data_IF_513387824690
#
_entry.id   IF_513387824690
#
_cell.length_a   1.000
_cell.length_b   1.000
_cell.length_c   1.000
_cell.angle_alpha   90.00
_cell.angle_beta   90.00
_cell.angle_gamma   90.00
#
_symmetry.space_group_name_H-M   'P 1'
#
loop_
_entity.id
_entity.type
_entity.pdbx_description
1 polymer ?
#
# COMPACT_ATOMS: atom_id res chain seq x y z
N UNK A 1 -7.58 -0.42 2.06
CA UNK A 1 -8.82 -0.93 1.73
C UNK A 1 -9.76 -0.09 3.09
N UNK A 2 -9.07 -0.07 3.99
CA UNK A 2 -9.70 0.13 5.36
C UNK A 2 -10.07 1.75 5.55
N UNK A 3 -8.63 2.08 5.62
CA UNK A 3 -8.22 3.34 5.15
C UNK A 3 -9.18 4.56 4.21
N UNK A 4 -9.07 3.99 3.45
CA UNK A 4 -10.02 4.39 2.04
C UNK A 4 -11.31 4.67 2.43
N UNK A 5 -12.16 3.86 3.35
CA UNK A 5 -13.50 3.62 3.04
C UNK A 5 -13.94 4.75 4.42
N UNK A 6 -12.82 4.49 5.22
CA UNK A 6 -12.91 5.56 6.50
C UNK A 6 -12.82 7.39 5.81
N UNK A 7 -12.01 7.58 4.94
CA UNK A 7 -11.56 8.80 4.70
C UNK A 7 -12.66 9.12 3.65
N UNK A 8 -13.73 8.18 2.70
CA UNK A 8 -14.92 8.43 2.24
C UNK A 8 -16.03 8.47 2.86
N UNK A 9 -16.19 7.78 4.01
CA UNK A 9 -16.77 7.95 5.33
C UNK A 9 -16.98 9.80 5.54
N UNK A 10 -15.66 9.90 6.30
CA UNK A 10 -15.65 11.09 6.63
C UNK A 10 -15.61 12.13 5.98
N UNK A 11 -15.29 12.27 4.79
CA UNK A 11 -15.88 13.42 4.13
C UNK A 11 -16.94 13.37 3.90
N UNK A 12 -17.90 12.42 3.60
CA UNK A 12 -19.82 12.71 3.33
C UNK A 12 -20.12 13.01 4.55
N UNK A 13 -19.90 12.14 5.97
CA UNK A 13 -20.18 12.98 6.93
C UNK A 13 -19.69 14.06 7.35
N UNK A 14 -18.31 15.22 6.72
CA UNK A 14 -18.50 16.90 6.45
C UNK A 14 -19.18 17.01 5.32
N UNK A 15 -19.75 16.57 4.61
CA UNK A 15 -20.50 16.93 3.42
C UNK A 15 -21.57 17.64 3.51
N UNK A 16 -22.83 16.63 4.84
CA UNK A 16 -23.63 16.27 5.17
C UNK A 16 -23.92 17.70 5.82
N UNK A 17 -23.94 18.75 6.54
CA UNK A 17 -24.26 19.44 7.51
C UNK A 17 -23.91 20.85 6.42
N UNK A 18 -23.19 20.65 5.48
CA UNK A 18 -22.94 21.23 4.32
C UNK A 18 -24.10 21.47 3.25
N UNK A 19 -24.97 20.38 2.88
CA UNK A 19 -26.20 20.20 2.57
C UNK A 19 -27.40 20.69 2.66
N UNK A 20 -27.57 20.82 4.44
CA UNK A 20 -28.34 21.00 5.33
C UNK A 20 -28.43 22.58 5.44
N UNK A 21 -26.95 23.32 5.66
CA UNK A 21 -26.95 24.96 5.46
C UNK A 21 -27.31 25.14 3.82
N UNK A 22 -27.14 24.92 3.15
CA UNK A 22 -27.38 25.44 1.46
C UNK A 22 -29.08 24.73 1.35
N UNK A 23 -29.89 23.96 1.70
CA UNK A 23 -31.30 23.43 2.22
C UNK A 23 -31.63 25.09 2.76
N UNK A 24 -31.24 25.43 3.82
CA UNK A 24 -31.63 26.51 4.58
C UNK A 24 -31.70 28.14 4.49
N UNK A 25 -30.30 28.21 3.16
CA UNK A 25 -30.17 29.57 3.05
C UNK A 25 -30.95 29.42 0.94
N UNK A 26 -31.62 28.72 0.80
CA UNK A 26 -32.69 28.50 0.16
C UNK A 26 -31.98 28.54 -1.60
N UNK A 27 -30.50 27.67 -1.30
CA UNK A 27 -29.64 27.42 -2.60
C UNK A 27 -30.17 25.69 -2.86
N UNK A 28 -31.18 25.01 -2.20
CA UNK A 28 -31.41 23.67 -2.30
C UNK A 28 -33.24 23.60 -2.10
N UNK A 29 -33.59 23.15 -3.16
CA UNK A 29 -35.00 22.49 -2.37
C UNK A 29 -35.54 21.06 -2.13
N UNK A 30 -36.67 21.37 -1.55
CA UNK A 30 -36.47 20.29 -0.14
C UNK A 30 -36.37 18.71 -1.05
N UNK A 31 -37.06 18.20 -2.30
CA UNK A 31 -36.87 17.07 -3.21
C UNK A 31 -35.26 17.04 -3.30
N UNK A 32 -34.03 17.90 -3.57
CA UNK A 32 -32.70 18.07 -4.40
C UNK A 32 -31.91 17.60 -2.82
N UNK A 33 -32.50 17.81 -1.66
CA UNK A 33 -32.00 17.70 -0.67
C UNK A 33 -32.18 16.62 0.19
N UNK A 34 -33.74 15.72 -0.58
CA UNK A 34 -33.53 14.60 -0.30
C UNK A 34 -33.03 13.56 -0.85
N UNK A 35 -32.92 13.82 -2.63
CA UNK A 35 -32.15 12.94 -3.27
C UNK A 35 -30.63 13.21 -2.89
N UNK A 36 -30.13 13.94 -2.39
CA UNK A 36 -28.58 14.03 -1.96
C UNK A 36 -28.25 12.91 -0.71
N UNK A 37 -29.76 13.12 0.18
CA UNK A 37 -29.36 12.41 1.49
C UNK A 37 -29.38 10.99 1.49
N UNK A 38 -30.40 10.79 0.17
CA UNK A 38 -30.40 9.29 0.29
C UNK A 38 -29.10 9.01 -0.79
N UNK A 39 -28.29 9.38 -1.66
CA UNK A 39 -27.12 9.41 -2.40
C UNK A 39 -26.12 8.82 -1.23
N UNK A 40 -25.84 10.11 -0.47
CA UNK A 40 -24.80 10.02 0.81
C UNK A 40 -25.27 8.92 1.42
N UNK A 41 -26.40 8.38 2.05
CA UNK A 41 -26.31 7.23 2.59
C UNK A 41 -26.25 5.91 2.39
N UNK A 42 -26.23 5.70 0.69
CA UNK A 42 -25.92 4.43 0.09
C UNK A 42 -24.62 4.81 0.33
N UNK A 43 -23.79 5.72 0.10
CA UNK A 43 -22.37 5.76 -0.02
C UNK A 43 -21.60 5.39 1.10
N UNK A 44 -22.12 5.84 2.42
CA UNK A 44 -21.61 5.49 3.75
C UNK A 44 -21.89 4.13 4.15
N UNK A 45 -23.30 3.64 3.56
CA UNK A 45 -23.60 2.28 4.15
C UNK A 45 -22.84 1.40 2.83
N UNK A 46 -22.34 1.24 1.75
CA UNK A 46 -21.39 0.98 0.68
C UNK A 46 -19.88 0.46 1.35
N UNK A 47 -19.41 2.24 2.04
CA UNK A 47 -18.54 2.31 2.22
C UNK A 47 -17.95 1.40 3.84
N UNK A 48 -19.45 1.44 4.96
CA UNK A 48 -19.64 0.68 5.75
C UNK A 48 -19.52 -0.75 5.55
N UNK A 49 -19.51 -1.55 4.74
CA UNK A 49 -19.66 -2.56 3.84
C UNK A 49 -18.33 -2.95 3.43
N UNK A 50 -17.46 -2.25 2.82
CA UNK A 50 -16.22 -2.14 2.29
C UNK A 50 -14.78 -2.36 3.77
N UNK A 51 -15.79 -1.61 4.61
CA UNK A 51 -14.75 -1.57 6.26
C UNK A 51 -15.23 -3.15 6.65
N UNK A 52 -16.67 -3.07 7.12
CA UNK A 52 -16.58 -4.52 7.50
C UNK A 52 -16.21 -5.88 6.90
N UNK A 53 -15.74 -6.01 5.39
CA UNK A 53 -15.38 -7.18 4.68
C UNK A 53 -14.07 -7.11 4.74
N UNK A 54 -12.99 -5.69 4.81
CA UNK A 54 -11.73 -5.73 4.76
C UNK A 54 -11.21 -6.69 6.81
N UNK A 55 -12.06 -6.49 7.21
CA UNK A 55 -12.04 -6.79 8.76
C UNK A 55 -12.38 -8.03 9.00
N UNK A 56 -13.29 -8.83 8.25
CA UNK A 56 -13.75 -10.42 7.72
C UNK A 56 -12.47 -11.03 7.14
N UNK A 57 -12.11 -11.63 8.16
CA UNK A 57 -11.49 -13.35 8.02
C UNK A 57 -11.85 -14.47 7.18
N UNK A 58 -13.10 -14.26 6.78
CA UNK A 58 -13.76 -14.73 5.86
C UNK A 58 -13.74 -14.59 4.30
N UNK A 59 -13.30 -13.43 3.77
CA UNK A 59 -13.05 -12.93 2.89
C UNK A 59 -11.55 -12.73 2.25
N UNK A 60 -11.83 -13.10 1.17
CA UNK A 60 -10.07 -13.05 0.51
C UNK A 60 -9.84 -11.44 0.27
N UNK A 61 -8.25 -11.29 0.51
CA UNK A 61 -7.71 -10.18 0.24
C UNK A 61 -8.01 -9.59 -1.06
N UNK A 62 -7.80 -10.42 -1.81
CA UNK A 62 -8.25 -10.35 -3.33
C UNK A 62 -9.81 -9.78 -3.95
N UNK A 63 -11.00 -10.61 -3.26
CA UNK A 63 -12.13 -10.46 -2.93
C UNK A 63 -12.55 -8.94 -2.48
N UNK A 64 -11.98 -8.25 -1.20
CA UNK A 64 -11.55 -6.90 -1.17
C UNK A 64 -11.33 -6.08 -1.46
N UNK A 65 -10.31 -6.71 -2.66
CA UNK A 65 -9.68 -5.61 -3.47
C UNK A 65 -10.68 -5.04 -4.44
N UNK A 66 -11.53 -6.29 -5.05
CA UNK A 66 -12.63 -6.05 -6.04
C UNK A 66 -14.01 -5.56 -5.81
N UNK A 67 -14.30 -5.69 -4.41
CA UNK A 67 -15.39 -4.88 -3.86
C UNK A 67 -14.96 -3.57 -3.79
N UNK A 68 -14.17 -3.03 -3.11
CA UNK A 68 -13.51 -1.67 -3.47
C UNK A 68 -13.71 -0.85 -4.52
N UNK A 69 -13.02 -1.87 -5.68
CA UNK A 69 -12.84 -0.86 -6.45
C UNK A 69 -14.30 -1.02 -7.55
N UNK A 70 -15.45 -2.13 -7.02
CA UNK A 70 -16.77 -1.73 -7.55
C UNK A 70 -17.50 -0.61 -6.85
N UNK A 71 -17.34 -0.59 -5.66
CA UNK A 71 -17.28 0.45 -4.80
C UNK A 71 -16.99 2.09 -5.47
N UNK A 72 -15.81 2.02 -5.81
CA UNK A 72 -15.34 3.33 -6.44
C UNK A 72 -16.27 3.39 -7.71
N UNK A 73 -16.39 2.85 -8.79
CA UNK A 73 -17.60 3.29 -9.71
C UNK A 73 -18.83 3.39 -9.26
N UNK A 74 -19.59 2.63 -8.53
CA UNK A 74 -20.68 3.18 -8.39
C UNK A 74 -20.67 4.45 -7.29
N UNK A 75 -19.81 4.85 -6.30
CA UNK A 75 -19.50 5.93 -5.69
C UNK A 75 -19.46 7.05 -7.14
N UNK A 76 -18.66 7.13 -8.23
CA UNK A 76 -18.27 7.97 -9.27
C UNK A 76 -19.96 8.49 -10.07
N UNK A 77 -20.47 7.11 -10.12
CA UNK A 77 -21.77 7.36 -11.26
C UNK A 77 -22.88 8.36 -10.01
N UNK A 78 -22.78 8.10 -8.82
CA UNK A 78 -23.41 8.46 -7.90
C UNK A 78 -23.13 9.51 -7.93
N UNK A 79 -22.19 10.64 -7.47
CA UNK A 79 -21.36 11.73 -7.91
C UNK A 79 -21.74 12.60 -8.65
N UNK A 80 -21.16 11.71 -10.48
CA UNK A 80 -21.41 12.52 -11.39
C UNK A 80 -23.39 12.96 -11.99
N UNK A 81 -24.23 11.66 -11.49
CA UNK A 81 -25.22 12.08 -11.35
C UNK A 81 -25.87 13.01 -10.80
N UNK A 82 -25.51 13.17 -8.92
CA UNK A 82 -25.99 13.69 -8.57
C UNK A 82 -25.64 15.46 -8.94
N UNK A 83 -24.25 15.73 -9.10
CA UNK A 83 -24.03 16.90 -9.54
C UNK A 83 -24.36 17.32 -10.80
N UNK A 84 -24.13 16.69 -11.45
CA UNK A 84 -25.38 16.71 -13.34
C UNK A 84 -26.49 17.54 -13.08
N UNK A 85 -27.28 16.60 -12.66
CA UNK A 85 -28.80 16.74 -11.87
C UNK A 85 -29.31 17.66 -11.44
N UNK A 86 -28.39 18.19 -10.35
CA UNK A 86 -28.53 19.64 -9.15
C UNK A 86 -28.15 20.83 -10.38
N UNK A 87 -27.54 20.16 -10.73
CA UNK A 87 -26.93 21.29 -11.58
C UNK A 87 -28.12 21.71 -13.13
N UNK A 88 -28.18 20.83 -13.72
CA UNK A 88 -29.59 20.73 -14.65
C UNK A 88 -31.03 21.33 -14.65
N UNK A 89 -30.98 20.82 -13.23
CA UNK A 89 -32.45 22.34 -12.51
C UNK A 89 -32.12 23.02 -12.56
N UNK A 90 -31.11 23.80 -12.19
CA UNK A 90 -30.48 25.17 -11.68
C UNK A 90 -30.46 26.54 -13.32
N UNK A 91 -29.62 25.72 -13.87
CA UNK A 91 -29.17 26.14 -15.10
C UNK A 91 -29.39 25.95 -16.31
N UNK A 92 -30.25 24.66 -16.67
CA UNK A 92 -30.72 24.00 -17.66
C UNK A 92 -29.38 23.02 -18.02
N UNK A 93 -28.62 23.14 -17.73
CA UNK A 93 -27.29 22.81 -18.05
C UNK A 93 -26.66 22.21 -17.28
N UNK A 94 -25.64 20.74 -17.53
CA UNK A 94 -25.08 19.61 -17.05
C UNK A 94 -23.03 20.46 -16.52
N UNK A 95 -22.89 20.14 -15.35
CA UNK A 95 -21.54 20.56 -14.88
C UNK A 95 -20.57 20.33 -15.81
N UNK A 96 -19.75 21.10 -16.44
CA UNK A 96 -18.58 20.94 -16.99
C UNK A 96 -16.90 20.19 -16.00
N UNK A 97 -17.16 20.61 -14.63
CA UNK A 97 -16.16 20.44 -13.21
C UNK A 97 -16.51 18.99 -12.83
N UNK A 98 -16.24 17.89 -13.27
CA UNK A 98 -16.93 16.44 -12.71
C UNK A 98 -15.47 16.35 -11.48
N UNK A 99 -16.16 15.93 -10.08
CA UNK A 99 -15.86 15.11 -8.84
C UNK A 99 -14.97 13.93 -9.40
N UNK A 100 -15.17 13.43 -10.10
CA UNK A 100 -14.97 12.05 -10.54
C UNK A 100 -13.22 12.15 -11.25
N UNK A 101 -13.09 13.05 -11.52
CA UNK A 101 -11.66 13.49 -11.83
C UNK A 101 -11.02 12.98 -10.65
N UNK A 102 -11.28 14.20 -9.69
CA UNK A 102 -10.42 13.94 -8.50
C UNK A 102 -10.31 12.47 -7.74
N UNK A 103 -11.71 11.63 -8.28
CA UNK A 103 -11.67 10.45 -7.33
C UNK A 103 -10.72 9.34 -8.33
N UNK A 104 -10.57 9.57 -9.63
CA UNK A 104 -9.76 8.62 -10.36
C UNK A 104 -8.60 8.67 -10.15
N UNK A 105 -7.79 9.93 -9.94
CA UNK A 105 -6.83 10.24 -9.34
C UNK A 105 -5.95 9.79 -8.41
N UNK A 106 -6.84 10.48 -7.02
CA UNK A 106 -6.52 9.83 -5.73
C UNK A 106 -6.80 8.30 -5.29
N UNK A 107 -7.72 7.90 -5.75
CA UNK A 107 -7.86 6.22 -5.72
C UNK A 107 -6.66 5.20 -6.05
N UNK A 108 -5.80 5.30 -6.93
CA UNK A 108 -4.44 4.87 -7.07
C UNK A 108 -3.70 4.94 -5.79
N UNK A 109 -3.39 6.28 -5.24
CA UNK A 109 -2.64 6.53 -4.44
C UNK A 109 -3.21 5.91 -3.06
N UNK A 110 -4.30 5.33 -2.84
CA UNK A 110 -4.65 5.60 -1.67
C UNK A 110 -5.00 3.09 -1.82
N UNK A 111 -5.19 2.93 -3.08
CA UNK A 111 -4.98 1.60 -3.11
C UNK A 111 -4.06 0.64 -3.97
N UNK A 112 -3.13 0.43 -3.76
CA UNK A 112 -1.83 -0.47 -4.45
C UNK A 112 -2.36 -1.32 -5.15
N UNK A 113 -2.87 -1.00 -6.23
CA UNK A 113 -3.38 -1.72 -7.60
C UNK A 113 -2.48 -1.37 -8.58
N UNK A 114 -2.26 -3.00 -9.55
CA UNK A 114 -1.58 -2.91 -10.54
C UNK A 114 -1.96 -1.89 -11.99
N UNK A 115 -0.92 -1.23 -12.51
CA UNK A 115 -1.11 -0.44 -13.58
C UNK A 115 -2.77 -0.39 -14.45
N UNK A 116 -2.66 -1.93 -14.85
CA UNK A 116 -3.59 -2.39 -15.68
C UNK A 116 -4.46 -2.56 -14.87
N UNK A 117 -5.17 -2.53 -13.92
CA UNK A 117 -5.88 -2.61 -13.06
C UNK A 117 -7.02 -0.87 -12.48
N UNK A 118 -5.83 -0.11 -12.91
CA UNK A 118 -5.73 1.31 -12.68
C UNK A 118 -6.69 1.75 -14.31
N UNK A 119 -6.39 1.18 -15.28
CA UNK A 119 -6.88 1.80 -16.49
C UNK A 119 -7.69 0.93 -16.67
N UNK A 120 -8.71 0.15 -16.12
CA UNK A 120 -10.01 -0.67 -16.30
C UNK A 120 -10.18 -0.04 -15.05
N UNK A 121 -10.77 0.46 -13.92
CA UNK A 121 -11.47 0.88 -13.49
C UNK A 121 -11.52 2.19 -13.32
N UNK A 122 -10.65 3.04 -13.97
CA UNK A 122 -10.25 3.87 -14.05
C UNK A 122 -11.32 4.30 -15.43
N UNK A 123 -11.25 3.86 -16.49
CA UNK A 123 -12.09 3.99 -17.93
C UNK A 123 -13.64 3.97 -17.21
N UNK A 124 -14.07 2.75 -15.93
CA UNK A 124 -15.34 2.69 -16.01
C UNK A 124 -15.50 3.58 -15.32
N UNK A 125 -14.96 4.05 -14.41
CA UNK A 125 -15.11 5.60 -13.13
C UNK A 125 -15.33 6.78 -14.26
N UNK A 126 -14.44 7.07 -15.39
CA UNK A 126 -14.85 7.89 -16.40
C UNK A 126 -16.09 7.74 -16.91
N UNK A 127 -16.76 6.35 -17.65
CA UNK A 127 -17.77 6.03 -18.25
C UNK A 127 -18.58 6.52 -17.62
N UNK A 128 -18.71 6.68 -15.67
CA UNK A 128 -20.20 7.40 -15.21
C UNK A 128 -20.53 8.38 -16.12
N UNK A 129 -19.81 9.69 -16.09
CA UNK A 129 -20.16 10.64 -16.89
C UNK A 129 -20.93 10.78 -17.89
N UNK A 130 -20.71 10.19 -19.04
CA UNK A 130 -21.90 9.88 -20.26
C UNK A 130 -22.68 8.94 -19.58
N UNK A 131 -22.91 7.89 -18.68
CA UNK A 131 -24.32 7.38 -18.21
C UNK A 131 -24.81 8.50 -17.32
N UNK A 132 -24.27 9.47 -16.43
CA UNK A 132 -24.66 10.86 -15.97
C UNK A 132 -26.04 11.02 -16.42
N UNK A 133 -25.27 11.46 -17.71
CA UNK A 133 -25.88 12.54 -18.87
C UNK A 133 -26.98 11.54 -19.72
N UNK A 134 -26.66 10.31 -20.00
CA UNK A 134 -28.14 9.69 -20.45
C UNK A 134 -29.19 9.11 -19.62
N UNK A 135 -29.04 9.19 -18.44
CA UNK A 135 -29.94 8.79 -17.51
C UNK A 135 -30.60 10.39 -17.17
N UNK A 136 -29.96 11.38 -17.13
CA UNK A 136 -30.64 12.59 -17.30
C UNK A 136 -31.16 13.32 -18.31
N UNK A 137 -31.26 12.31 -19.63
CA UNK A 137 -31.62 12.89 -20.88
C UNK A 137 -33.25 12.32 -20.46
N UNK A 138 -33.30 10.70 -20.21
CA UNK A 138 -34.43 9.86 -20.01
C UNK A 138 -35.40 10.48 -18.94
N UNK A 139 -34.49 10.92 -17.72
CA UNK A 139 -35.45 11.30 -16.33
C UNK A 139 -36.08 12.77 -16.58
N UNK A 140 -35.17 13.72 -17.11
CA UNK A 140 -35.23 14.74 -16.66
C UNK A 140 -35.47 15.85 -18.28
N UNK A 141 -35.44 15.20 -19.60
CA UNK A 141 -35.58 15.53 -20.68
C UNK A 141 -34.04 16.31 -21.25
N UNK A 142 -32.82 16.31 -20.67
CA UNK A 142 -31.92 16.69 -21.33
C UNK A 142 -31.78 16.40 -22.65
N UNK A 143 -31.48 17.42 -23.40
CA UNK A 143 -31.23 17.40 -24.81
C UNK A 143 -29.37 17.74 -24.90
N UNK A 144 -29.07 16.22 -25.53
CA UNK A 144 -28.07 16.24 -25.39
C UNK A 144 -27.12 16.72 -26.58
N UNK A 145 -26.22 17.68 -26.75
CA UNK A 145 -25.83 18.73 -27.40
C UNK A 145 -23.88 17.88 -27.77
N UNK A 146 -23.25 18.54 -28.62
CA UNK A 146 -22.00 18.18 -28.91
C UNK A 146 -20.87 18.82 -28.09
N UNK A 147 -21.39 19.79 -27.30
CA UNK A 147 -20.39 20.59 -26.72
C UNK A 147 -20.06 19.45 -25.43
N UNK A 148 -21.04 18.88 -24.70
CA UNK A 148 -21.59 18.09 -23.37
C UNK A 148 -20.59 16.72 -23.38
N UNK A 149 -19.43 16.45 -24.92
CA UNK A 149 -18.27 15.94 -25.17
C UNK A 149 -17.26 16.48 -24.56
N UNK A 150 -17.26 17.44 -24.12
CA UNK A 150 -16.19 18.53 -23.24
C UNK A 150 -15.80 18.13 -21.95
N UNK A 151 -17.27 17.51 -21.68
CA UNK A 151 -16.92 16.79 -19.97
C UNK A 151 -15.83 15.76 -19.98
N UNK A 152 -16.55 14.39 -21.23
CA UNK A 152 -15.24 13.52 -20.82
C UNK A 152 -13.51 13.95 -20.66
N UNK A 153 -13.11 15.25 -21.38
CA UNK A 153 -11.76 15.59 -21.71
C UNK A 153 -11.51 15.38 -20.29
N UNK A 154 -11.57 15.62 -19.11
CA UNK A 154 -10.99 15.65 -17.86
C UNK A 154 -10.92 14.41 -17.19
N UNK A 155 -11.89 13.48 -17.00
CA UNK A 155 -12.10 12.09 -16.82
C UNK A 155 -11.20 11.21 -17.38
N UNK A 156 -10.93 11.23 -18.59
CA UNK A 156 -10.55 10.23 -19.73
C UNK A 156 -8.92 10.99 -19.32
N UNK A 157 -8.46 12.46 -19.47
CA UNK A 157 -6.92 12.54 -19.27
C UNK A 157 -6.47 12.44 -17.30
N UNK A 158 -7.22 12.28 -16.61
CA UNK A 158 -7.19 11.62 -14.90
C UNK A 158 -6.62 10.20 -15.15
N UNK A 159 -7.68 9.37 -16.39
CA UNK A 159 -7.38 7.99 -16.84
C UNK A 159 -5.83 8.23 -16.64
N UNK A 160 -5.22 8.89 -17.23
CA UNK A 160 -4.01 8.99 -18.11
C UNK A 160 -3.05 9.26 -17.01
N UNK A 161 -3.10 10.11 -16.53
CA UNK A 161 -1.92 10.52 -15.45
C UNK A 161 -2.18 9.44 -14.17
N UNK A 162 -3.40 9.33 -13.47
CA UNK A 162 -3.75 8.12 -12.37
C UNK A 162 -2.64 6.66 -13.13
N UNK A 163 -2.78 6.49 -14.74
CA UNK A 163 -2.06 5.53 -14.48
C UNK A 163 -0.66 5.21 -15.13
N UNK A 164 -0.14 6.55 -15.32
CA UNK A 164 1.37 7.29 -15.10
C UNK A 164 1.62 6.92 -13.71
N UNK A 165 1.59 7.75 -12.64
CA UNK A 165 1.75 7.41 -11.05
C UNK A 165 1.58 6.48 -10.65
N UNK A 166 0.47 5.33 -11.29
CA UNK A 166 0.31 3.94 -10.47
C UNK A 166 1.79 2.95 -11.39
N UNK A 167 2.17 3.57 -12.39
CA UNK A 167 2.75 2.72 -13.33
C UNK A 167 4.92 3.49 -12.01
N UNK A 168 4.74 4.91 -11.81
CA UNK A 168 6.00 4.91 -11.16
C UNK A 168 6.01 4.40 -10.03
N UNK A 169 5.22 4.57 -8.86
CA UNK A 169 4.66 3.73 -7.92
C UNK A 169 5.40 2.64 -7.80
N UNK A 170 4.65 1.88 -9.39
CA UNK A 170 4.87 0.03 -8.90
C UNK A 170 6.57 -0.37 -9.39
N UNK A 171 7.32 0.56 -10.35
CA UNK A 171 8.43 0.43 -10.85
C UNK A 171 8.88 0.93 -9.62
N UNK A 172 9.09 2.11 -9.00
CA UNK A 172 9.98 2.23 -7.58
C UNK A 172 9.85 1.16 -6.43
N UNK A 173 8.13 0.62 -6.33
CA UNK A 173 8.41 -0.73 -5.40
C UNK A 173 9.29 -1.77 -5.84
N UNK A 174 8.99 -2.19 -7.10
CA UNK A 174 10.14 -3.08 -7.59
C UNK A 174 11.71 -2.82 -7.52
N UNK A 175 12.17 -1.57 -7.85
CA UNK A 175 13.41 -0.67 -7.56
C UNK A 175 13.70 -1.52 -5.93
N UNK A 176 12.67 -0.88 -5.05
CA UNK A 176 12.96 -1.10 -3.68
C UNK A 176 13.02 -2.47 -3.68
N UNK A 177 12.31 -3.45 -4.12
CA UNK A 177 12.21 -5.04 -3.51
C UNK A 177 13.69 -5.43 -3.70
N UNK A 178 14.11 -4.88 -5.38
CA UNK A 178 15.05 -5.86 -5.94
C UNK A 178 16.60 -5.50 -4.69
N UNK A 179 16.16 -3.60 -4.19
CA UNK A 179 17.40 -3.48 -3.27
C UNK A 179 17.50 -4.02 -1.65
N UNK A 180 16.30 -4.99 -1.77
CA UNK A 180 16.39 -5.77 -0.68
C UNK A 180 16.53 -7.00 -0.55
N UNK A 181 16.89 -7.38 -1.40
CA UNK A 181 17.52 -8.91 -2.40
C UNK A 181 18.87 -9.24 -2.18
N UNK A 182 19.08 -9.98 -1.10
CA UNK A 182 20.91 -9.93 -1.40
C UNK A 182 20.90 -11.40 -1.90
N UNK A 183 21.41 -12.06 -3.44
CA UNK A 183 21.55 -13.19 -3.76
C UNK A 183 20.32 -14.16 -3.92
N UNK A 184 19.85 -14.68 -3.42
CA UNK A 184 18.51 -15.73 -3.31
C UNK A 184 17.71 -15.09 -2.06
N UNK A 185 18.27 -14.44 -0.68
CA UNK A 185 17.53 -13.92 0.10
C UNK A 185 16.87 -12.90 0.29
N UNK A 186 15.68 -12.28 0.97
CA UNK A 186 14.78 -11.31 0.88
C UNK A 186 15.10 -10.96 2.35
N UNK A 187 15.37 -9.31 2.45
CA UNK A 187 15.11 -9.71 3.54
C UNK A 187 14.09 -8.64 4.18
N UNK A 188 13.67 -9.21 5.52
CA UNK A 188 12.20 -8.92 6.02
C UNK A 188 12.27 -7.84 6.50
N UNK A 189 13.05 -7.47 7.72
CA UNK A 189 13.44 -7.18 9.49
C UNK A 189 14.33 -6.96 9.84
N UNK A 190 14.92 -5.81 10.41
CA UNK A 190 15.62 -5.58 11.15
C UNK A 190 15.95 -6.47 12.80
N UNK A 191 16.88 -7.47 12.90
CA UNK A 191 17.11 -8.28 14.52
C UNK A 191 17.92 -7.13 14.91
N UNK A 192 18.73 -6.52 14.47
CA UNK A 192 20.05 -5.97 15.54
C UNK A 192 20.35 -4.93 14.51
N UNK A 193 20.97 -3.37 15.28
CA UNK A 193 22.30 -2.80 14.33
C UNK A 193 23.45 -2.39 15.53
N UNK A 194 24.39 -2.94 14.84
CA UNK A 194 25.93 -2.84 15.39
C UNK A 194 26.55 -1.40 14.67
N UNK A 195 28.16 -0.91 15.05
CA UNK A 195 28.67 0.41 14.87
C UNK A 195 28.84 -0.32 13.42
N UNK A 196 29.08 -1.10 12.68
CA UNK A 196 29.75 -1.97 11.35
C UNK A 196 29.11 -2.53 10.81
N UNK A 197 27.79 -3.31 11.57
CA UNK A 197 27.12 -4.21 10.71
C UNK A 197 25.44 -4.07 11.70
N UNK A 198 24.85 -4.54 10.45
CA UNK A 198 23.41 -4.98 10.53
C UNK A 198 22.77 -6.75 10.38
N UNK A 199 22.14 -7.11 10.82
CA UNK A 199 21.28 -8.53 11.00
C UNK A 199 19.99 -8.25 10.71
N UNK A 200 20.27 -8.87 9.50
CA UNK A 200 18.27 -8.54 8.97
C UNK A 200 17.74 -10.34 9.36
N UNK A 201 16.27 -10.19 9.62
CA UNK A 201 15.44 -11.49 9.36
C UNK A 201 15.29 -11.35 7.51
N UNK A 202 15.79 -12.88 7.51
CA UNK A 202 15.46 -12.88 5.52
C UNK A 202 14.77 -14.38 5.56
N UNK A 203 14.30 -14.40 4.32
CA UNK A 203 13.99 -15.47 4.17
C UNK A 203 14.41 -16.20 2.63
N UNK A 204 14.85 -17.51 2.48
CA UNK A 204 15.21 -18.07 1.03
C UNK A 204 14.10 -17.82 0.08
N UNK A 205 14.34 -17.54 -1.16
CA UNK A 205 13.60 -17.16 -2.35
C UNK A 205 12.63 -18.22 -2.66
N UNK A 206 13.64 -19.97 -2.53
CA UNK A 206 12.88 -20.56 -3.23
C UNK A 206 12.48 -22.05 -2.04
N UNK A 207 13.71 -21.81 -0.85
CA UNK A 207 13.01 -22.52 -0.02
C UNK A 207 12.48 -22.28 1.28
N UNK A 208 11.27 -21.81 1.20
CA UNK A 208 10.38 -21.11 2.78
C UNK A 208 11.72 -21.34 3.85
N UNK A 209 12.74 -21.19 3.88
CA UNK A 209 13.85 -21.05 4.98
C UNK A 209 13.86 -20.26 5.69
N UNK A 210 13.47 -19.76 7.13
CA UNK A 210 13.86 -18.23 7.91
C UNK A 210 15.75 -18.47 7.83
N UNK A 211 16.37 -17.08 7.72
CA UNK A 211 17.61 -16.65 8.06
C UNK A 211 17.71 -16.02 8.98
N UNK A 212 19.11 -15.70 9.07
CA UNK A 212 19.53 -14.50 9.61
C UNK A 212 20.56 -13.94 8.77
N UNK A 213 20.92 -12.74 8.23
CA UNK A 213 21.87 -12.10 7.49
C UNK A 213 22.28 -11.20 8.03
N UNK A 214 23.83 -11.12 8.23
CA UNK A 214 24.60 -10.28 8.74
C UNK A 214 25.24 -9.63 7.34
N UNK A 215 25.74 -8.31 7.79
CA UNK A 215 25.72 -7.64 6.46
C UNK A 215 26.65 -6.58 7.20
N UNK A 216 28.00 -6.56 6.71
CA UNK A 216 28.89 -5.84 6.95
C UNK A 216 29.34 -5.09 5.87
N UNK A 217 29.19 -3.52 5.93
CA UNK A 217 29.80 -2.52 4.57
C UNK A 217 31.23 -2.39 5.07
N UNK A 218 31.77 -2.41 3.92
CA UNK A 218 33.31 -2.12 4.16
C UNK A 218 33.41 -0.41 3.90
N UNK A 219 32.30 0.01 3.70
CA UNK A 219 32.48 1.77 3.31
C UNK A 219 32.73 2.56 5.08
N UNK A 220 33.32 1.64 6.25
CA UNK A 220 33.64 2.57 7.51
C UNK A 220 35.26 2.51 7.27
N UNK A 221 35.72 1.71 6.38
CA UNK A 221 37.27 1.25 6.57
C UNK A 221 38.18 2.24 5.38
N UNK A 222 37.39 3.50 5.37
CA UNK A 222 38.23 5.00 4.74
C UNK A 222 39.51 4.60 3.66
N UNK A 223 40.37 3.30 4.03
CA UNK A 223 41.27 3.40 2.65
C UNK A 223 40.98 1.80 2.09
N UNK A 224 40.81 2.04 0.73
CA UNK A 224 41.28 0.23 -0.23
C UNK A 224 42.14 -0.49 -0.12
N UNK A 225 43.54 -0.28 1.00
CA UNK A 225 44.13 -1.55 1.24
C UNK A 225 43.93 -2.27 2.46
N UNK A 226 42.99 -1.41 3.65
CA UNK A 226 42.44 -1.58 4.55
C UNK A 226 41.48 -2.70 4.44
N UNK A 227 40.32 -2.51 3.06
CA UNK A 227 39.47 -2.92 2.92
C UNK A 227 39.59 -4.36 2.39
N UNK A 228 40.67 -4.37 1.14
CA UNK A 228 40.99 -5.86 1.04
C UNK A 228 41.93 -6.90 1.94
N UNK A 229 42.01 -6.43 3.21
CA UNK A 229 42.74 -7.53 4.27
C UNK A 229 41.54 -7.67 4.96
N UNK A 230 40.67 -6.97 4.95
CA UNK A 230 39.27 -6.96 5.91
C UNK A 230 38.40 -8.10 5.54
N UNK A 231 38.10 -7.62 3.57
CA UNK A 231 37.42 -8.56 2.86
C UNK A 231 37.69 -9.97 3.32
N UNK A 232 39.28 -10.75 3.23
CA UNK A 232 39.97 -11.58 3.12
C UNK A 232 40.19 -12.53 4.75
N UNK A 233 39.88 -11.12 5.75
CA UNK A 233 39.73 -11.72 7.44
C UNK A 233 38.53 -12.41 7.16
N UNK A 234 37.19 -11.50 7.03
CA UNK A 234 35.53 -12.31 6.82
C UNK A 234 35.39 -13.35 5.95
N UNK A 235 36.30 -13.49 5.39
CA UNK A 235 36.18 -14.78 3.93
C UNK A 235 36.88 -16.23 4.73
N UNK A 236 38.02 -15.88 5.56
CA UNK A 236 38.63 -16.94 6.73
C UNK A 236 37.85 -16.96 7.75
N UNK A 237 36.85 -16.08 8.38
CA UNK A 237 36.43 -16.23 9.51
C UNK A 237 34.99 -17.10 9.10
N UNK A 238 34.13 -16.80 8.03
CA UNK A 238 33.32 -17.47 7.04
C UNK A 238 33.35 -18.89 6.90
N UNK A 239 34.70 -19.43 6.61
CA UNK A 239 34.95 -20.46 5.98
C UNK A 239 34.94 -21.16 7.02
N UNK A 240 36.15 -20.40 8.33
CA UNK A 240 36.51 -21.66 9.67
C UNK A 240 34.80 -21.56 10.41
N UNK A 241 34.08 -20.89 10.22
CA UNK A 241 32.98 -21.37 10.85
C UNK A 241 32.09 -22.04 10.17
N UNK A 242 32.41 -22.46 8.48
CA UNK A 242 31.33 -23.06 8.06
C UNK A 242 31.75 -24.45 8.24
N UNK A 243 32.63 -24.46 8.89
CA UNK A 243 33.43 -26.03 9.13
C UNK A 243 33.27 -26.55 10.59
N UNK A 244 32.70 -25.59 11.49
CA UNK A 244 32.34 -26.19 12.77
C UNK A 244 31.06 -26.60 12.80
N UNK A 245 30.63 -27.98 13.17
CA UNK A 245 29.55 -28.80 12.85
C UNK A 245 29.72 -29.39 14.59
N UNK A 246 28.94 -28.28 14.91
CA UNK A 246 28.47 -28.33 16.59
C UNK A 246 26.92 -28.18 17.19
N UNK A 247 25.90 -28.35 17.94
CA UNK A 247 24.97 -28.16 18.59
C UNK A 247 25.29 -26.69 19.60
N UNK A 248 26.27 -26.36 19.45
CA UNK A 248 26.86 -25.01 20.04
C UNK A 248 27.10 -23.98 19.15
N UNK A 249 27.16 -24.07 17.98
CA UNK A 249 27.45 -23.40 17.12
C UNK A 249 26.25 -22.89 16.07
N UNK A 250 26.31 -21.71 15.70
CA UNK A 250 25.09 -21.26 14.78
C UNK A 250 25.19 -21.99 13.51
N UNK A 251 24.64 -21.97 12.86
CA UNK A 251 25.00 -23.10 11.12
C UNK A 251 24.95 -21.99 9.93
N UNK A 252 25.87 -21.89 9.41
CA UNK A 252 26.35 -20.70 8.49
C UNK A 252 25.72 -21.92 7.38
N UNK A 253 24.81 -20.79 6.27
CA UNK A 253 24.57 -21.21 4.87
C UNK A 253 24.93 -20.81 4.12
N UNK A 254 25.09 -19.91 3.91
CA UNK A 254 26.19 -19.09 2.93
C UNK A 254 26.95 -17.57 2.72
N UNK A 255 27.94 -16.87 2.48
CA UNK A 255 28.28 -15.77 2.89
C UNK A 255 28.85 -15.80 1.19
N UNK A 256 29.00 -14.20 0.98
CA UNK A 256 29.37 -13.65 -0.13
C UNK A 256 29.16 -11.80 -0.19
N UNK A 257 29.53 -10.84 -1.27
CA UNK A 257 29.26 -9.77 -1.49
C UNK A 257 27.87 -9.46 -2.18
N UNK A 258 27.44 -8.08 -1.57
CA UNK A 258 26.13 -8.04 -2.37
C UNK A 258 26.75 -7.04 -3.23
N UNK A 259 25.62 -6.74 -4.84
CA UNK A 259 25.78 -5.64 -5.69
C UNK A 259 26.41 -4.21 -5.19
N UNK A 260 26.09 -3.86 -3.92
CA UNK A 260 26.96 -2.69 -3.71
C UNK A 260 28.06 -2.77 -2.81
N UNK A 261 28.49 -4.28 -2.85
CA UNK A 261 29.87 -4.51 -2.56
C UNK A 261 30.30 -4.57 -0.91
N UNK A 262 28.81 -4.77 -0.37
CA UNK A 262 28.72 -5.08 1.27
C UNK A 262 28.79 -6.65 1.24
N UNK A 263 29.99 -6.97 2.67
CA UNK A 263 30.34 -8.51 2.56
C UNK A 263 28.39 -9.28 3.62
N UNK A 264 28.14 -10.20 2.85
CA UNK A 264 26.83 -10.70 4.12
C UNK A 264 27.16 -12.20 4.48
N UNK A 265 26.89 -12.73 5.52
CA UNK A 265 26.71 -14.12 5.95
C UNK A 265 25.29 -14.12 6.33
N UNK A 266 25.17 -15.36 5.95
CA UNK A 266 23.98 -15.80 5.83
C UNK A 266 23.79 -17.15 6.94
N UNK A 267 22.85 -16.77 8.22
CA UNK A 267 23.62 -17.97 8.96
C UNK A 267 21.54 -18.41 9.61
N UNK A 268 22.24 -20.04 10.47
CA UNK A 268 20.30 -19.79 11.28
C UNK A 268 19.81 -18.73 11.82
N UNK A 269 18.33 -18.79 11.93
CA UNK A 269 17.70 -17.67 12.49
C UNK A 269 17.71 -18.85 13.65
N UNK A 270 17.80 -17.93 15.18
CA UNK A 270 17.51 -18.44 16.68
C UNK A 270 16.63 -17.50 16.87
N UNK A 271 15.85 -18.29 17.62
CA UNK A 271 14.81 -18.14 18.31
C UNK A 271 15.04 -18.58 20.06
N UNK A 272 14.29 -17.13 20.65
CA UNK A 272 15.02 -17.31 22.02
C UNK A 272 15.75 -15.59 22.04
N UNK A 273 16.22 -15.84 23.40
CA UNK A 273 17.00 -14.78 23.82
C UNK A 273 18.59 -15.22 24.09
N UNK A 274 18.97 -13.81 23.98
CA UNK A 274 20.34 -13.55 24.25
C UNK A 274 21.25 -13.84 25.85
N UNK A 275 22.24 -14.08 26.17
CA UNK A 275 22.21 -14.28 27.18
C UNK A 275 22.65 -12.73 28.01
N UNK A 276 22.44 -11.48 27.55
CA UNK A 276 22.55 -10.08 27.69
C UNK A 276 21.14 -9.95 28.09
N UNK A 277 20.21 -10.16 27.63
CA UNK A 277 18.83 -10.56 27.86
C UNK A 277 18.16 -11.39 28.38
N UNK A 278 18.70 -11.90 28.76
CA UNK A 278 18.41 -13.19 29.38
C UNK A 278 18.57 -12.96 31.48
N UNK A 279 20.01 -12.03 31.27
CA UNK A 279 20.45 -11.45 32.76
C UNK A 279 19.20 -10.42 32.97
N UNK A 280 19.45 -9.59 32.27
CA UNK A 280 18.72 -8.09 32.23
C UNK A 280 17.46 -8.18 32.32
N UNK A 281 16.45 -9.49 31.96
CA UNK A 281 14.65 -9.60 32.48
C UNK A 281 14.67 -10.04 33.06
N UNK A 282 15.69 -11.45 33.79
CA UNK A 282 15.67 -12.39 34.77
C UNK A 282 16.49 -11.91 35.87
N UNK A 283 17.37 -11.30 35.39
CA UNK A 283 18.34 -11.39 36.74
C UNK A 283 19.78 -12.31 37.00
N UNK A 284 20.92 -11.54 37.35
CA UNK A 284 21.88 -13.42 37.66
C UNK A 284 21.35 -14.50 37.77
N UNK A 285 21.91 -15.26 36.83
CA UNK A 285 21.42 -16.83 37.22
C UNK A 285 21.72 -17.70 38.25
N UNK A 286 21.00 -18.59 38.40
CA UNK A 286 22.02 -19.40 39.67
C UNK A 286 23.39 -20.17 38.95
N UNK A 287 24.36 -20.58 39.73
CA UNK A 287 25.60 -21.51 38.95
C UNK A 287 25.16 -22.51 38.43
N UNK A 288 24.62 -23.19 39.07
CA UNK A 288 23.69 -24.78 37.96
C UNK A 288 23.71 -24.37 36.94
N UNK A 289 22.74 -23.48 36.67
CA UNK A 289 22.18 -22.97 35.09
C UNK A 289 23.07 -22.25 33.75
N UNK A 290 24.06 -21.64 34.84
CA UNK A 290 25.50 -21.04 34.23
C UNK A 290 26.30 -22.04 33.65
N UNK A 291 25.97 -23.09 34.28
CA UNK A 291 27.42 -24.27 33.79
C UNK A 291 26.35 -25.06 32.92
N UNK A 292 25.00 -24.84 32.94
CA UNK A 292 24.22 -26.19 32.09
C UNK A 292 24.29 -25.19 30.57
N UNK A 293 24.02 -23.72 30.69
CA UNK A 293 24.75 -23.16 29.39
C UNK A 293 25.94 -23.18 29.16
N UNK A 294 26.91 -23.19 29.59
CA UNK A 294 28.41 -23.05 28.74
C UNK A 294 28.62 -24.71 28.80
N UNK A 295 27.69 -25.33 28.94
CA UNK A 295 28.43 -27.39 28.99
C UNK A 295 27.66 -27.81 27.53
#
# INVERSE_FOLDING_TARGET
MENVAWIVMTLLVISSPFQVIMYFTGEFSLPQMQQNLLGALLVVGCSAFVVGASRSKRISDTAVVWIGLGFEVLFCLSVAYGTNAVMYQRTGQPWFMTWVTPMILLYPLVVPVGPRVVIWVGLASAATEPISLLLLAANDGLVLEPNHIAILINPVLAVGVAWFGARMIHRLNLDLRHARQIGSYQLVETLGEGGMDVVWKAKHALLARPAAIKLVHAGVLGDSANASIFSRRLEQEAQATADLCSLHTIQLYDFGRSDDGAFFIVMGLLDGLDLQCLVERFRPQPPARVVYLLR
#
